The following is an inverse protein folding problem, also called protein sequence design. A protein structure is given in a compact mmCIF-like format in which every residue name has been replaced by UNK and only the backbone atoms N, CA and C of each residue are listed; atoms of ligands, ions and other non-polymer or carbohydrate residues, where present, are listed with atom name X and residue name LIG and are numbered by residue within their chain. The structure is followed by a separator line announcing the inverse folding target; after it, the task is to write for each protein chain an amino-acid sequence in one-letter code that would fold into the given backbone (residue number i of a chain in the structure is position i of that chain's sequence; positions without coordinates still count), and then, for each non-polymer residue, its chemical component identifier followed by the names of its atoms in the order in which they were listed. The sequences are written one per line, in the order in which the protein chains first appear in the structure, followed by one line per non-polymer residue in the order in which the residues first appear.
data_IF_581754469057
#
_entry.id   IF_581754469057
#
_cell.length_a   1.000
_cell.length_b   1.000
_cell.length_c   1.000
_cell.angle_alpha   90.00
_cell.angle_beta   90.00
_cell.angle_gamma   90.00
#
_symmetry.space_group_name_H-M   'P 1'
#
loop_
_entity.id
_entity.type
_entity.pdbx_description
1 polymer ?
#
# COMPACT_ATOMS: atom_id res chain seq x y z
N UNK A 1 13.20 -11.01 9.81
CA UNK A 1 12.54 -11.55 10.19
C UNK A 1 10.74 -10.37 9.44
N UNK A 2 10.14 -10.75 8.73
CA UNK A 2 9.57 -9.91 8.27
C UNK A 2 8.56 -10.09 9.38
N UNK A 3 7.15 -8.70 9.23
CA UNK A 3 6.07 -8.31 10.09
C UNK A 3 5.32 -9.15 9.55
N UNK A 4 4.14 -10.46 10.16
CA UNK A 4 2.96 -10.66 9.59
C UNK A 4 2.06 -9.16 8.82
N UNK A 5 1.42 -10.35 8.13
CA UNK A 5 0.19 -8.94 7.56
C UNK A 5 -0.79 -8.65 8.40
N UNK A 6 -1.26 -7.68 8.51
CA UNK A 6 -2.18 -7.17 9.26
C UNK A 6 -4.06 -7.71 9.67
N UNK A 7 -4.07 -7.45 10.41
CA UNK A 7 -5.21 -8.26 10.78
C UNK A 7 -6.58 -7.42 9.98
N UNK A 8 -7.26 -7.75 9.09
CA UNK A 8 -8.42 -7.02 8.45
C UNK A 8 -9.39 -6.92 9.45
N UNK A 9 -9.83 -5.51 9.54
CA UNK A 9 -11.37 -5.38 10.29
C UNK A 9 -12.35 -5.02 9.54
N UNK A 10 -12.20 -4.45 8.56
CA UNK A 10 -13.21 -4.06 7.30
C UNK A 10 -12.24 -4.18 6.10
N UNK A 11 -13.23 -4.35 5.35
CA UNK A 11 -13.01 -4.50 3.42
C UNK A 11 -13.98 -3.98 2.60
N UNK A 12 -13.35 -2.89 1.44
CA UNK A 12 -14.65 -3.01 0.22
C UNK A 12 -13.78 -2.72 -0.69
N UNK A 13 -14.23 -3.98 -1.97
CA UNK A 13 -13.71 -3.52 -3.43
C UNK A 13 -13.59 -2.32 -3.97
N UNK A 14 -12.94 -1.95 -4.59
CA UNK A 14 -13.04 -0.33 -5.28
C UNK A 14 -14.22 0.00 -5.63
N UNK A 15 -14.79 -0.92 -6.57
CA UNK A 15 -16.11 -0.25 -7.29
C UNK A 15 -17.12 0.15 -6.16
N UNK A 16 -17.24 -0.66 -5.44
CA UNK A 16 -18.82 -0.45 -4.31
C UNK A 16 -17.96 1.24 -3.50
N UNK A 17 -17.08 1.28 -3.47
CA UNK A 17 -16.91 2.27 -2.92
C UNK A 17 -16.81 3.85 -3.74
N UNK A 18 -16.60 3.57 -5.16
CA UNK A 18 -16.86 4.85 -5.90
C UNK A 18 -18.48 4.57 -6.39
N UNK A 19 -19.22 3.77 -5.91
CA UNK A 19 -20.41 3.75 -6.75
C UNK A 19 -20.94 4.56 -5.52
N UNK A 20 -20.78 4.43 -3.91
CA UNK A 20 -21.14 5.24 -3.23
C UNK A 20 -22.14 4.26 -2.17
N UNK A 21 -21.99 3.54 -2.34
CA UNK A 21 -22.93 2.13 -1.11
C UNK A 21 -21.63 2.44 -0.01
N UNK A 22 -22.09 2.91 1.01
CA UNK A 22 -21.23 3.74 2.36
C UNK A 22 -19.89 4.37 1.96
N UNK A 23 -20.08 5.69 1.39
CA UNK A 23 -19.12 5.91 1.60
C UNK A 23 -19.19 7.84 1.91
N UNK A 24 -19.72 7.65 3.18
CA UNK A 24 -20.30 8.62 3.82
C UNK A 24 -19.26 9.43 4.60
N UNK A 25 -18.26 9.07 5.36
CA UNK A 25 -16.67 9.47 6.04
C UNK A 25 -15.64 9.28 5.47
N UNK A 26 -15.23 9.24 4.76
CA UNK A 26 -14.12 9.27 4.03
C UNK A 26 -13.83 10.52 3.20
N UNK A 27 -12.75 11.29 3.92
CA UNK A 27 -12.96 13.08 3.57
C UNK A 27 -12.37 12.79 2.27
N UNK A 28 -12.43 13.87 1.77
CA UNK A 28 -11.94 14.26 -0.11
C UNK A 28 -10.52 13.99 -0.08
N UNK A 29 -9.58 14.33 0.32
CA UNK A 29 -7.83 14.73 0.16
C UNK A 29 -7.97 13.21 0.27
N UNK A 30 -8.40 11.70 1.78
CA UNK A 30 -7.86 10.72 2.05
C UNK A 30 -8.90 9.78 0.54
N UNK A 31 -10.20 10.15 0.31
CA UNK A 31 -10.42 8.95 -1.48
C UNK A 31 -9.46 10.06 -1.98
N UNK A 32 -8.68 10.66 -2.66
CA UNK A 32 -7.61 10.93 -3.47
C UNK A 32 -6.65 9.98 -3.42
N UNK A 33 -6.03 10.20 -1.97
CA UNK A 33 -5.09 9.28 -2.05
C UNK A 33 -4.93 7.91 -1.53
N UNK A 34 -6.03 7.15 -1.44
CA UNK A 34 -6.71 6.19 -1.11
C UNK A 34 -7.16 5.01 -2.59
N UNK A 35 -8.30 5.97 -3.00
CA UNK A 35 -8.21 5.29 -4.33
C UNK A 35 -7.61 6.16 -6.05
N UNK A 36 -6.57 6.83 -5.38
CA UNK A 36 -6.01 7.53 -6.81
C UNK A 36 -4.95 6.47 -6.86
N UNK A 37 -5.00 6.66 -8.49
CA UNK A 37 -3.60 5.30 -9.26
C UNK A 37 -1.99 6.05 -9.12
N UNK A 38 -2.08 7.09 -8.62
CA UNK A 38 -0.53 7.72 -8.28
C UNK A 38 0.19 7.14 -7.42
N UNK A 39 1.80 7.14 -7.67
CA UNK A 39 2.67 6.50 -6.79
C UNK A 39 2.39 7.80 -5.29
N UNK A 40 2.42 6.51 -4.47
CA UNK A 40 2.55 7.15 -2.73
C UNK A 40 3.64 7.84 -2.58
N UNK A 41 4.85 7.03 -3.13
CA UNK A 41 6.30 8.22 -2.70
C UNK A 41 6.32 9.28 -3.68
N UNK A 42 5.50 9.56 -4.38
CA UNK A 42 5.07 10.48 -4.91
C UNK A 42 4.16 11.56 -4.28
N UNK A 43 2.90 10.92 -4.21
CA UNK A 43 2.34 11.77 -3.01
C UNK A 43 2.88 12.13 -2.27
N UNK A 44 3.22 11.42 -1.19
CA UNK A 44 4.24 11.86 0.10
C UNK A 44 5.35 12.86 -0.09
N UNK A 45 5.88 12.75 -0.89
CA UNK A 45 6.95 13.87 -1.86
C UNK A 45 5.86 15.35 -1.70
N UNK A 46 4.93 15.16 -2.69
CA UNK A 46 4.14 16.61 -2.88
C UNK A 46 3.59 17.01 -1.55
N UNK A 47 3.10 16.40 -0.81
CA UNK A 47 2.68 16.75 0.36
C UNK A 47 3.33 17.67 1.94
N UNK A 48 4.83 16.60 1.77
CA UNK A 48 5.58 16.89 2.36
C UNK A 48 6.71 18.09 2.03
N UNK A 49 6.62 18.10 0.74
CA UNK A 49 7.99 18.78 0.23
C UNK A 49 9.36 18.37 0.58
N UNK A 50 9.66 16.95 0.53
CA UNK A 50 10.79 16.10 0.94
C UNK A 50 11.33 15.02 0.92
N UNK A 51 12.11 14.45 0.16
CA UNK A 51 12.31 13.14 -0.16
C UNK A 51 11.95 11.88 0.84
N UNK A 52 10.85 10.76 0.40
CA UNK A 52 10.31 9.64 0.61
C UNK A 52 11.80 8.98 0.54
N UNK A 53 12.29 8.26 1.98
CA UNK A 53 13.00 7.35 2.13
C UNK A 53 12.13 5.83 2.35
N UNK A 54 12.87 4.99 1.68
CA UNK A 54 12.63 3.73 1.90
C UNK A 54 13.38 3.20 2.57
N UNK A 55 12.96 2.28 3.49
CA UNK A 55 13.76 1.78 5.02
C UNK A 55 13.24 -0.12 3.85
N UNK A 56 13.93 -0.90 3.94
CA UNK A 56 13.77 -2.31 3.83
C UNK A 56 13.29 -2.68 5.32
N UNK A 57 12.26 -3.51 5.36
CA UNK A 57 12.50 -4.30 6.49
C UNK A 57 12.77 -5.88 6.34
N UNK A 58 12.65 -6.03 5.46
CA UNK A 58 13.27 -7.16 4.67
C UNK A 58 12.35 -8.06 3.20
N UNK A 59 12.89 -9.44 2.93
CA UNK A 59 12.17 -10.30 1.77
C UNK A 59 12.36 -11.68 2.55
N UNK A 60 11.36 -11.81 1.96
CA UNK A 60 11.35 -13.72 2.22
C UNK A 60 10.49 -14.49 1.35
N UNK A 61 10.69 -15.69 1.20
CA UNK A 61 10.62 -16.50 0.06
C UNK A 61 8.83 -16.95 0.64
N UNK A 62 8.33 -17.26 -0.14
CA UNK A 62 6.62 -17.85 0.02
C UNK A 62 6.28 -18.56 -0.80
N UNK A 63 6.14 -19.72 -0.82
CA UNK A 63 5.48 -21.19 -1.77
C UNK A 63 4.34 -20.77 -2.21
N UNK A 64 3.33 -20.12 -1.34
CA UNK A 64 2.09 -19.90 -2.52
C UNK A 64 1.03 -18.53 -1.27
N UNK A 65 0.33 -18.25 -1.43
CA UNK A 65 -0.39 -17.11 -0.70
C UNK A 65 -0.86 -17.43 0.45
N UNK A 66 -0.49 -16.69 1.08
CA UNK A 66 -0.81 -16.62 2.87
C UNK A 66 -2.55 -16.33 3.43
N UNK A 67 -3.04 -17.00 4.63
CA UNK A 67 -4.14 -16.44 4.81
C UNK A 67 -4.44 -15.12 4.46
N UNK A 68 -3.70 -14.31 5.11
CA UNK A 68 -4.24 -12.92 5.83
C UNK A 68 -3.03 -11.83 3.94
N UNK A 69 -2.90 -12.79 3.40
CA UNK A 69 -2.58 -12.17 2.12
C UNK A 69 -3.49 -11.63 1.21
N UNK A 70 -3.75 -10.41 0.32
CA UNK A 70 -4.65 -9.71 -0.35
C UNK A 70 -5.09 -11.15 -1.70
N UNK A 71 -6.43 -11.33 -1.87
CA UNK A 71 -7.14 -12.58 -2.82
C UNK A 71 -6.38 -12.84 -3.61
N UNK A 72 -6.13 -11.64 -4.29
CA UNK A 72 -5.35 -11.25 -5.75
C UNK A 72 -4.01 -11.31 -5.81
N UNK A 73 -3.46 -12.13 -4.72
CA UNK A 73 -1.81 -12.34 -5.08
C UNK A 73 -1.56 -14.05 -5.34
N UNK A 74 -3.09 -14.59 -4.82
CA UNK A 74 -3.32 -16.15 -5.42
C UNK A 74 -3.21 -15.71 -7.41
N UNK A 75 -2.79 -14.79 -8.02
CA UNK A 75 -3.18 -15.01 -9.48
C UNK A 75 -1.66 -14.85 -9.91
N UNK A 76 -0.80 -14.90 -8.71
CA UNK A 76 0.69 -14.36 -9.14
C UNK A 76 1.20 -15.57 -9.31
N UNK A 77 2.55 -16.16 -10.37
CA UNK A 77 2.86 -16.97 -10.50
C UNK A 77 3.82 -17.34 -9.57
N UNK A 78 3.84 -18.46 -8.45
CA UNK A 78 5.05 -19.07 -7.97
C UNK A 78 6.08 -19.63 -7.90
N UNK A 79 6.88 -19.44 -7.75
CA UNK A 79 7.84 -19.75 -6.03
C UNK A 79 7.41 -17.56 -6.21
N UNK A 80 7.14 -17.27 -4.62
CA UNK A 80 6.38 -15.72 -4.22
C UNK A 80 7.84 -15.44 -3.73
N UNK A 81 8.19 -13.89 -3.74
CA UNK A 81 8.58 -12.95 -2.55
C UNK A 81 8.36 -12.28 -2.22
N UNK A 82 7.86 -12.00 -1.04
CA UNK A 82 7.32 -11.19 -0.09
C UNK A 82 8.50 -10.04 0.33
N UNK A 83 8.14 -8.78 -0.14
CA UNK A 83 9.28 -7.35 0.31
C UNK A 83 8.00 -6.87 1.27
N UNK A 84 8.63 -6.35 2.32
CA UNK A 84 8.27 -5.16 3.34
C UNK A 84 8.98 -4.38 3.50
N UNK A 85 8.46 -2.28 3.92
CA UNK A 85 9.34 -1.13 3.33
C UNK A 85 8.69 -0.67 4.30
N UNK A 86 9.24 0.11 5.02
CA UNK A 86 8.66 2.05 5.59
C UNK A 86 8.65 2.51 4.48
N UNK A 87 7.70 3.51 4.72
CA UNK A 87 7.67 5.04 4.10
C UNK A 87 8.07 6.15 4.62
N UNK A 88 9.49 6.40 4.42
CA UNK A 88 10.04 7.52 5.86
C UNK A 88 10.00 8.81 5.07
N UNK A 89 9.71 9.88 5.97
CA UNK A 89 9.47 11.46 5.51
C UNK A 89 10.45 12.23 6.78
N UNK A 90 11.30 12.81 6.58
CA UNK A 90 11.68 13.49 7.59
C UNK A 90 12.18 12.63 9.22
N UNK A 91 12.33 11.46 8.94
CA UNK A 91 12.40 10.56 10.65
C UNK A 91 10.91 9.85 10.42
N UNK A 92 10.05 10.46 9.97
CA UNK A 92 9.01 9.99 10.27
C UNK A 92 7.95 8.67 9.41
N UNK A 93 7.74 7.47 10.16
CA UNK A 93 6.75 6.55 9.44
C UNK A 93 5.38 6.91 8.93
N UNK A 94 5.43 7.15 7.09
CA UNK A 94 3.92 7.76 6.93
C UNK A 94 3.19 6.32 6.30
N UNK A 95 4.12 5.42 5.65
CA UNK A 95 3.45 4.41 5.27
C UNK A 95 4.33 3.02 5.45
N UNK A 96 3.53 1.92 6.03
CA UNK A 96 3.68 0.93 6.14
C UNK A 96 3.77 0.07 4.57
N UNK A 97 4.27 -0.74 3.69
CA UNK A 97 4.10 -1.31 2.49
C UNK A 97 4.49 -2.51 2.57
N UNK A 98 3.59 -3.42 2.12
CA UNK A 98 4.62 -5.13 1.55
C UNK A 98 3.79 -5.14 0.13
N UNK A 99 4.93 -6.00 -0.75
CA UNK A 99 4.22 -6.38 -1.57
C UNK A 99 4.58 -7.89 -2.26
N UNK A 100 3.87 -8.42 -3.31
CA UNK A 100 4.22 -9.88 -3.71
C UNK A 100 4.51 -9.80 -4.88
N UNK A 101 5.66 -10.62 -5.18
CA UNK A 101 6.09 -10.68 -6.35
C UNK A 101 6.27 -12.39 -7.30
N UNK A 102 6.41 -13.03 -8.45
CA UNK A 102 7.15 -13.32 -8.35
C UNK A 102 8.42 -13.75 -8.24
N UNK A 103 8.80 -14.89 -7.96
CA UNK A 103 10.44 -14.91 -8.04
C UNK A 103 11.28 -14.27 -8.98
N UNK A 104 11.19 -14.82 -9.91
CA UNK A 104 12.00 -14.03 -11.78
C UNK A 104 11.26 -12.79 -11.70
N UNK A 105 10.32 -12.34 -11.49
CA UNK A 105 9.92 -10.73 -12.02
C UNK A 105 10.45 -10.03 -10.43
N UNK A 106 10.91 -10.89 -9.76
CA UNK A 106 11.29 -9.71 -8.39
C UNK A 106 12.66 -9.61 -8.62
N UNK A 107 13.56 -10.80 -9.30
CA UNK A 107 15.00 -11.06 -9.31
C UNK A 107 15.14 -9.77 -10.62
N UNK A 108 14.13 -9.55 -11.50
CA UNK A 108 14.29 -8.45 -12.87
C UNK A 108 13.63 -7.14 -12.20
N UNK A 109 12.92 -6.71 -11.12
CA UNK A 109 12.35 -5.11 -11.08
C UNK A 109 12.36 -5.11 -9.57
N UNK A 110 13.21 -5.64 -8.35
CA UNK A 110 13.78 -5.24 -7.65
C UNK A 110 15.32 -5.59 -7.37
N UNK A 111 15.96 -5.13 -8.35
CA UNK A 111 17.42 -5.04 -8.60
C UNK A 111 18.27 -4.15 -7.16
N UNK A 112 17.70 -2.61 -7.38
CA UNK A 112 17.81 -2.03 -6.18
C UNK A 112 16.55 -1.92 -4.91
N UNK A 113 16.72 -2.31 -3.90
CA UNK A 113 15.83 -2.77 -2.82
C UNK A 113 15.33 -1.83 -1.67
N UNK A 114 16.44 -0.34 -2.49
CA UNK A 114 16.45 0.59 -1.77
C UNK A 114 15.85 1.43 -2.59
N UNK A 115 15.22 1.07 -3.32
CA UNK A 115 14.30 2.37 -4.33
C UNK A 115 12.67 2.18 -4.10
N UNK A 116 11.86 3.26 -4.17
CA UNK A 116 10.62 2.72 -4.72
C UNK A 116 10.28 1.76 -6.12
N UNK A 117 9.11 0.90 -6.10
CA UNK A 117 8.73 0.19 -6.77
C UNK A 117 8.20 1.00 -8.18
N UNK A 118 8.01 1.97 -7.87
CA UNK A 118 7.25 2.29 -9.20
C UNK A 118 8.48 3.27 -10.54
N UNK A 119 9.79 3.68 -9.26
CA UNK A 119 10.94 3.92 -10.05
C UNK A 119 11.48 2.68 -10.76
N UNK A 120 11.76 1.65 -9.82
CA UNK A 120 12.28 0.31 -10.57
C UNK A 120 11.46 -0.34 -12.21
N UNK A 121 9.93 -0.11 -12.08
CA UNK A 121 9.44 -0.56 -12.70
C UNK A 121 8.95 0.47 -14.07
N UNK A 122 9.59 1.59 -13.92
CA UNK A 122 9.82 3.07 -14.83
C UNK A 122 10.73 3.20 -15.56
N UNK A 123 12.05 2.51 -15.30
CA UNK A 123 13.46 2.87 -15.82
C UNK A 123 13.24 2.70 -17.45
N UNK A 124 12.28 1.48 -17.54
CA UNK A 124 12.59 1.36 -18.98
C UNK A 124 11.28 1.53 -19.67
N UNK A 125 10.66 2.54 -19.41
CA UNK A 125 9.68 3.27 -19.90
C UNK A 125 8.46 2.34 -20.74
N UNK A 126 8.24 0.96 -19.64
CA UNK A 126 7.47 0.08 -20.21
C UNK A 126 6.05 0.27 -19.31
N UNK A 127 5.20 0.10 -20.51
CA UNK A 127 3.46 0.24 -20.05
C UNK A 127 3.22 -0.11 -18.68
N UNK A 128 2.68 0.35 -17.80
CA UNK A 128 2.56 -0.44 -16.89
C UNK A 128 0.86 0.05 -16.08
N UNK A 129 0.06 -0.68 -16.59
CA UNK A 129 -1.38 -0.77 -15.86
C UNK A 129 -1.35 -0.63 -14.35
N UNK A 130 -2.20 0.00 -13.63
CA UNK A 130 -2.23 -0.09 -12.48
C UNK A 130 -3.80 -0.09 -11.81
N UNK A 131 -4.23 -1.45 -11.40
CA UNK A 131 -6.02 -1.64 -10.62
C UNK A 131 -5.76 -1.45 -9.62
N UNK A 132 -6.62 -0.60 -8.47
CA UNK A 132 -7.27 -0.52 -7.39
C UNK A 132 -7.81 -1.67 -6.63
N UNK A 133 -7.54 -2.54 -6.59
CA UNK A 133 -8.81 -3.78 -5.97
C UNK A 133 -9.43 -3.03 -4.98
N UNK A 134 -9.31 -2.55 -4.17
CA UNK A 134 -9.95 -2.68 -2.75
C UNK A 134 -9.37 -1.37 -1.48
N UNK A 135 -9.98 -1.37 -0.40
CA UNK A 135 -9.66 -0.05 0.58
C UNK A 135 -9.81 -1.35 1.51
N UNK A 136 -9.37 -1.37 2.77
CA UNK A 136 -9.34 -1.62 4.15
C UNK A 136 -9.42 -0.75 5.42
N UNK A 137 -10.47 -1.10 6.63
CA UNK A 137 -9.32 -0.70 7.95
C UNK A 137 -8.44 -2.35 8.43
N UNK A 138 -7.32 -2.06 8.74
CA UNK A 138 -6.40 -2.65 9.13
C UNK A 138 -6.02 -2.30 11.00
N UNK A 139 -5.47 -3.50 12.10
CA UNK A 139 -4.72 -3.30 12.64
C UNK A 139 -3.64 -4.35 13.29
N UNK A 140 -2.95 -3.94 13.92
CA UNK A 140 -1.74 -4.91 14.09
C UNK A 140 -0.77 -3.63 15.56
N UNK A 141 -0.51 -4.65 16.41
CA UNK A 141 0.46 -3.90 17.58
C UNK A 141 1.81 -3.52 17.12
N UNK A 142 2.41 -3.94 16.20
CA UNK A 142 3.52 -3.31 15.61
C UNK A 142 3.66 -2.05 14.15
N UNK A 143 2.18 -2.14 13.96
CA UNK A 143 1.75 -0.93 13.51
C UNK A 143 1.64 0.28 14.36
N UNK A 144 1.06 0.07 15.80
CA UNK A 144 0.70 0.91 16.37
C UNK A 144 1.60 1.49 16.69
N UNK A 145 2.68 0.25 17.43
CA UNK A 145 3.59 0.86 17.80
C UNK A 145 4.82 1.82 16.62
N UNK A 146 4.77 1.32 15.53
CA UNK A 146 5.37 1.83 14.81
C UNK A 146 5.17 3.56 14.19
N UNK A 147 3.47 3.67 13.76
CA UNK A 147 2.94 4.74 13.36
C UNK A 147 3.03 5.86 14.79
N UNK A 148 3.52 5.47 16.30
CA UNK A 148 3.23 6.22 17.46
C UNK A 148 1.73 6.57 17.64
N UNK A 149 0.64 5.74 17.22
CA UNK A 149 -0.99 6.25 17.71
C UNK A 149 -1.46 4.66 17.34
N UNK A 150 -2.66 4.94 18.29
CA UNK A 150 -3.28 3.57 18.02
C UNK A 150 -4.51 3.69 16.96
N UNK A 151 -4.49 2.22 16.15
CA UNK A 151 -5.48 2.37 15.11
C UNK A 151 -6.74 1.97 15.68
N UNK A 152 -7.80 2.08 13.67
CA UNK A 152 -7.84 1.60 12.83
C UNK A 152 -6.86 1.98 11.95
N UNK A 153 -6.23 1.93 10.92
CA UNK A 153 -5.16 2.52 10.14
C UNK A 153 -5.87 1.87 8.42
N UNK A 154 -6.07 2.94 7.99
CA UNK A 154 -6.49 2.76 6.74
C UNK A 154 -5.66 2.22 5.35
N UNK A 155 -5.85 1.30 4.88
CA UNK A 155 -5.58 0.55 4.02
C UNK A 155 -5.59 0.54 2.65
N UNK A 156 -5.19 0.36 1.16
CA UNK A 156 -5.54 -0.28 -0.01
C UNK A 156 -4.72 -1.41 -0.04
N UNK A 157 -5.04 -2.02 -1.28
CA UNK A 157 -4.59 -2.95 -2.06
C UNK A 157 -5.24 -2.81 -3.76
N UNK A 158 -3.31 -3.03 -4.38
CA UNK A 158 -4.03 -2.81 -6.05
C UNK A 158 -2.51 -3.81 -6.60
N UNK A 159 -3.04 -3.82 -8.10
CA UNK A 159 -2.14 -4.70 -8.42
C UNK A 159 -1.73 -3.93 -9.83
N UNK A 160 -0.29 -4.36 -10.36
CA UNK A 160 0.42 -4.01 -11.23
C UNK A 160 0.02 -4.81 -12.57
N UNK A 161 -0.04 -4.43 -13.75
CA UNK A 161 -0.41 -5.15 -14.78
C UNK A 161 0.94 -4.85 -15.70
N UNK A 162 1.50 -5.81 -16.33
CA UNK A 162 2.84 -5.61 -17.33
C UNK A 162 2.52 -6.69 -18.94
N UNK A 163 1.61 -6.10 -20.21
CA UNK A 163 1.66 -7.18 -21.09
C UNK A 163 -0.07 -8.16 -21.03
N UNK A 164 -0.77 -7.24 -20.42
CA UNK A 164 -1.94 -7.59 -19.94
C UNK A 164 -1.77 -9.25 -18.83
N UNK A 165 -0.78 -9.09 -17.92
CA UNK A 165 -0.54 -10.08 -17.16
C UNK A 165 -0.18 -9.47 -15.87
N UNK A 166 -0.68 -9.93 -14.34
CA UNK A 166 -0.08 -9.44 -13.16
C UNK A 166 1.36 -9.43 -13.07
N UNK A 167 1.88 -8.48 -12.38
CA UNK A 167 2.96 -8.23 -12.43
C UNK A 167 3.45 -8.31 -11.03
N UNK A 168 2.40 -7.86 -10.15
CA UNK A 168 2.73 -7.72 -8.60
C UNK A 168 1.06 -7.21 -7.90
N UNK A 169 1.38 -7.53 -6.47
CA UNK A 169 0.26 -6.98 -5.95
C UNK A 169 0.90 -6.60 -4.32
N UNK A 170 0.16 -4.98 -4.51
CA UNK A 170 1.28 -4.12 -3.25
C UNK A 170 -0.36 -4.03 -2.61
N UNK A 171 0.29 -3.93 -1.01
CA UNK A 171 -0.66 -3.68 0.23
C UNK A 171 -0.39 -1.84 0.70
N UNK A 172 -0.62 -1.31 0.66
CA UNK A 172 0.00 -0.04 1.23
C UNK A 172 -0.69 -0.06 2.58
N UNK A 173 -0.09 0.58 4.01
CA UNK A 173 -1.07 0.52 5.10
C UNK A 173 -0.47 2.30 5.49
N UNK A 174 -1.59 3.66 5.69
CA UNK A 174 -1.02 5.05 6.12
C UNK A 174 -1.33 4.99 7.25
N UNK A 175 -0.53 5.90 7.85
CA UNK A 175 0.20 6.43 9.19
C UNK A 175 -1.09 7.60 9.23
N UNK A 176 -2.09 7.41 10.93
CA UNK A 176 -2.59 8.68 10.62
C UNK A 176 -1.40 9.90 11.02
N UNK A 177 -0.19 10.32 11.30
CA UNK A 177 0.07 11.48 11.10
C UNK A 177 0.30 12.24 9.31
N UNK A 178 -0.71 11.28 8.26
CA UNK A 178 -0.82 11.64 6.88
C UNK A 178 -2.03 12.58 7.78
N UNK A 179 -2.86 12.76 8.49
CA UNK A 179 -4.05 13.98 8.68
C UNK A 179 -3.00 15.02 8.99
N UNK A 180 -2.34 15.85 9.24
CA UNK A 180 -1.70 16.60 9.19
C UNK A 180 -1.58 17.57 8.01
N UNK A 181 -1.94 16.55 7.35
CA UNK A 181 -1.69 17.08 5.21
C UNK A 181 -2.75 17.30 4.76
N UNK A 182 -3.82 15.85 5.08
CA UNK A 182 -4.92 15.53 4.54
C UNK A 182 -6.03 15.99 5.32
N UNK A 183 -5.88 16.58 6.12
CA UNK A 183 -7.35 16.80 7.67
C UNK A 183 -7.91 15.28 7.87
N UNK A 184 -8.34 15.22 8.96
CA UNK A 184 -9.12 13.60 9.70
C UNK A 184 -9.52 13.11 8.58
N UNK A 185 -9.66 11.92 8.60
CA UNK A 185 -9.47 10.51 7.72
C UNK A 185 -10.94 10.49 7.29
N UNK A 186 -11.92 10.83 8.33
CA UNK A 186 -13.32 10.61 8.57
C UNK A 186 -13.66 12.40 8.99
N UNK A 187 -15.33 12.81 8.03
CA UNK A 187 -15.57 13.05 7.66
C UNK A 187 -16.71 13.73 9.28
N UNK A 188 -16.03 14.77 10.22
CA UNK A 188 -16.66 14.96 11.43
C UNK A 188 -18.16 15.30 11.56
N UNK A 189 -18.97 16.13 9.85
CA UNK A 189 -19.90 16.34 10.07
C UNK A 189 -21.79 15.49 10.48
N UNK A 190 -20.90 14.08 10.38
CA UNK A 190 -22.15 13.31 11.16
C UNK A 190 -22.31 12.50 12.18
N UNK A 191 -22.02 13.66 13.37
CA UNK A 191 -21.89 13.59 14.45
C UNK A 191 -22.53 14.39 15.79
N UNK A 192 -23.69 14.97 15.16
CA UNK A 192 -24.59 15.80 15.39
C UNK A 192 -26.14 15.94 14.84
#
# INVERSE_FOLDING_TARGET
MLYSSPHVLWQAPFQQIVQGHKNEDLNGPWRLILLGDGSLTRHLQLLTGQPVQIELIGMEHQEVAGAKDPLEVSELAVPLIKRQVWLCCCGQKLAWAESWWNREQAAQNLLDKSLPIWRSLTIKRAELFREVDGLALVNESWLEQSFDCTGPFWSRHYRFFRNSKELTVIREVFSPALEMWLGASTNTKNLE
#
